data_IF_644597375817
#
_entry.id   IF_644597375817
#
_cell.length_a   1.000
_cell.length_b   1.000
_cell.length_c   1.000
_cell.angle_alpha   90.00
_cell.angle_beta   90.00
_cell.angle_gamma   90.00
#
_symmetry.space_group_name_H-M   'P 1'
#
loop_
_entity.id
_entity.type
_entity.pdbx_description
1 polymer ?
#
# COMPACT_ATOMS: atom_id res chain seq x y z
N UNK A 1 44.54 -14.35 -23.65
CA UNK A 1 43.89 -13.12 -23.07
C UNK A 1 42.19 -14.05 -22.89
N UNK A 2 41.85 -13.26 -21.13
CA UNK A 2 40.52 -13.70 -21.19
C UNK A 2 39.64 -13.22 -20.97
N UNK A 3 38.75 -13.19 -22.08
CA UNK A 3 37.27 -12.13 -22.45
C UNK A 3 37.06 -11.72 -20.68
N UNK A 4 36.53 -10.40 -20.26
CA UNK A 4 35.93 -10.37 -18.64
C UNK A 4 34.73 -10.49 -19.05
N UNK A 5 33.86 -11.87 -19.57
CA UNK A 5 31.91 -11.30 -19.32
C UNK A 5 31.52 -10.17 -18.55
N UNK A 6 31.04 -9.62 -19.51
CA UNK A 6 30.40 -8.65 -18.35
C UNK A 6 28.86 -9.15 -18.50
N UNK A 7 28.90 -9.30 -16.95
CA UNK A 7 27.41 -9.49 -17.12
C UNK A 7 26.09 -8.26 -16.85
N UNK A 8 25.17 -8.73 -17.17
CA UNK A 8 24.19 -7.31 -17.05
C UNK A 8 24.17 -6.91 -15.83
N UNK A 9 23.57 -5.66 -15.71
CA UNK A 9 23.50 -4.69 -14.56
C UNK A 9 22.11 -5.37 -13.78
N UNK A 10 22.02 -6.05 -12.66
CA UNK A 10 20.65 -6.45 -11.97
C UNK A 10 19.51 -5.28 -11.81
N UNK A 11 18.71 -5.88 -11.90
CA UNK A 11 17.25 -4.63 -11.72
C UNK A 11 17.32 -4.32 -10.20
N UNK A 12 16.56 -3.27 -9.58
CA UNK A 12 16.60 -2.93 -8.10
C UNK A 12 15.68 -3.99 -7.46
N UNK A 13 14.66 -4.97 -8.33
CA UNK A 13 14.44 -5.61 -7.84
C UNK A 13 15.11 -7.36 -7.46
N UNK A 14 15.95 -7.70 -8.32
CA UNK A 14 16.92 -8.72 -8.44
C UNK A 14 17.93 -8.61 -7.37
N UNK A 15 18.22 -7.05 -6.99
CA UNK A 15 19.25 -6.61 -6.34
C UNK A 15 18.59 -7.06 -4.59
N UNK A 16 17.45 -6.02 -4.70
CA UNK A 16 16.60 -6.43 -3.37
C UNK A 16 16.10 -8.01 -2.95
N UNK A 17 16.25 -8.66 -3.64
CA UNK A 17 15.42 -10.29 -3.64
C UNK A 17 17.20 -11.06 -2.84
N UNK A 18 18.27 -10.72 -3.61
CA UNK A 18 19.20 -11.28 -3.49
C UNK A 18 19.85 -10.47 -1.89
N UNK A 19 19.56 -9.69 -1.73
CA UNK A 19 19.78 -8.94 -0.13
C UNK A 19 19.05 -9.79 0.56
N UNK A 20 17.78 -9.77 0.65
CA UNK A 20 16.76 -9.99 1.27
C UNK A 20 17.19 -11.69 1.21
N UNK A 21 17.31 -12.52 0.35
CA UNK A 21 17.68 -13.77 0.49
C UNK A 21 19.32 -13.85 1.12
N UNK A 22 20.09 -13.31 0.71
CA UNK A 22 21.52 -13.10 1.76
C UNK A 22 21.25 -12.87 3.08
N UNK A 23 19.91 -11.77 3.63
CA UNK A 23 20.09 -11.70 5.13
C UNK A 23 19.29 -13.12 5.75
N UNK A 24 18.08 -13.47 5.30
CA UNK A 24 17.44 -14.50 5.58
C UNK A 24 18.17 -16.02 5.52
N UNK A 25 19.36 -16.15 4.73
CA UNK A 25 20.05 -17.77 4.59
C UNK A 25 21.47 -17.28 5.57
N UNK A 26 21.53 -16.15 5.73
CA UNK A 26 22.93 -15.47 6.74
C UNK A 26 24.29 -15.47 5.19
N UNK A 27 25.20 -14.80 5.99
CA UNK A 27 26.26 -14.38 5.19
C UNK A 27 27.43 -15.30 4.34
N UNK A 28 26.96 -16.47 5.32
CA UNK A 28 28.10 -17.74 5.13
C UNK A 28 27.42 -18.49 4.18
N UNK A 29 26.04 -18.83 4.10
CA UNK A 29 25.52 -20.15 3.17
C UNK A 29 24.26 -19.51 2.67
N UNK A 30 24.23 -18.41 1.93
CA UNK A 30 23.19 -18.16 1.12
C UNK A 30 23.87 -18.34 -0.24
N UNK A 31 24.70 -17.99 -1.09
CA UNK A 31 25.36 -18.06 -2.05
C UNK A 31 25.62 -20.14 -2.23
N UNK A 32 25.55 -20.69 -1.18
CA UNK A 32 25.63 -22.24 -1.30
C UNK A 32 24.62 -22.74 -1.34
N UNK A 33 23.41 -21.91 -0.92
CA UNK A 33 22.02 -22.31 -0.82
C UNK A 33 21.31 -21.87 -1.97
N UNK A 34 21.30 -20.99 -2.69
CA UNK A 34 21.27 -20.52 -3.90
C UNK A 34 21.32 -21.16 -5.31
N UNK A 35 22.66 -21.39 -5.07
CA UNK A 35 23.68 -22.82 -6.01
C UNK A 35 22.80 -23.70 -5.65
N UNK A 36 22.92 -24.68 -4.86
CA UNK A 36 21.96 -25.49 -4.63
C UNK A 36 20.58 -25.82 -5.23
N UNK A 37 20.01 -24.66 -5.36
CA UNK A 37 18.49 -24.74 -5.73
C UNK A 37 18.21 -24.94 -7.25
N UNK A 38 19.67 -23.60 -7.56
CA UNK A 38 19.33 -23.98 -9.35
C UNK A 38 20.07 -25.24 -9.89
N UNK A 39 20.98 -25.55 -9.09
CA UNK A 39 21.94 -26.92 -9.59
C UNK A 39 20.69 -28.52 -9.30
N UNK A 40 19.95 -28.29 -8.00
CA UNK A 40 19.10 -29.22 -7.81
C UNK A 40 17.60 -29.46 -8.29
N UNK A 41 17.43 -28.14 -8.98
CA UNK A 41 15.92 -28.22 -9.19
C UNK A 41 15.13 -27.86 -7.85
N UNK A 42 15.71 -27.51 -6.47
CA UNK A 42 14.64 -27.36 -5.13
C UNK A 42 13.84 -25.81 -5.78
N UNK A 43 12.43 -25.81 -5.23
CA UNK A 43 11.96 -24.56 -5.52
C UNK A 43 12.54 -23.44 -4.81
N UNK A 44 12.52 -22.50 -5.46
CA UNK A 44 12.70 -20.94 -4.03
C UNK A 44 11.76 -20.63 -3.51
N UNK A 45 11.57 -20.27 -2.30
CA UNK A 45 10.57 -19.85 -1.68
C UNK A 45 9.75 -18.41 -2.60
N UNK A 46 8.43 -18.30 -2.62
CA UNK A 46 7.82 -17.55 -3.34
C UNK A 46 8.37 -16.10 -2.94
N UNK A 47 8.50 -15.60 -2.41
CA UNK A 47 8.50 -14.55 -1.68
C UNK A 47 10.17 -14.15 -2.23
N UNK A 48 10.77 -14.65 -3.58
CA UNK A 48 11.88 -14.52 -4.08
C UNK A 48 12.04 -14.75 -5.58
N UNK A 49 10.77 -14.17 -6.66
CA UNK A 49 10.57 -14.75 -7.60
C UNK A 49 11.75 -14.31 -8.76
N UNK A 50 12.49 -13.63 -8.74
CA UNK A 50 13.52 -12.89 -9.66
C UNK A 50 14.83 -13.53 -9.76
N UNK A 51 15.20 -14.32 -8.26
CA UNK A 51 16.36 -15.30 -7.90
C UNK A 51 16.38 -16.34 -9.27
N UNK A 52 15.24 -16.89 -9.75
CA UNK A 52 15.26 -17.85 -10.90
C UNK A 52 15.65 -17.76 -12.21
N UNK A 53 15.38 -16.34 -12.40
CA UNK A 53 15.74 -15.41 -13.86
C UNK A 53 17.47 -15.46 -13.66
N UNK A 54 17.99 -14.70 -12.83
CA UNK A 54 19.27 -14.79 -12.08
C UNK A 54 20.03 -15.88 -12.55
N UNK A 55 19.50 -17.19 -12.67
CA UNK A 55 20.57 -18.49 -12.90
C UNK A 55 20.56 -18.42 -14.27
N UNK A 56 19.65 -17.58 -15.13
CA UNK A 56 19.80 -17.47 -16.77
C UNK A 56 20.52 -16.32 -17.44
N UNK A 57 20.67 -15.27 -16.58
CA UNK A 57 21.14 -13.94 -16.81
C UNK A 57 22.32 -13.97 -16.46
N UNK A 58 22.73 -14.53 -15.34
CA UNK A 58 24.13 -14.69 -14.75
C UNK A 58 24.91 -16.11 -14.34
N UNK A 59 24.25 -16.62 -13.61
CA UNK A 59 24.41 -17.96 -13.72
C UNK A 59 25.74 -18.34 -12.37
N UNK A 60 25.89 -19.28 -12.09
CA UNK A 60 27.16 -19.93 -11.30
C UNK A 60 28.33 -18.81 -10.91
N UNK A 61 29.37 -19.04 -12.08
CA UNK A 61 30.32 -17.82 -11.91
C UNK A 61 30.27 -16.84 -11.33
N UNK A 62 29.15 -15.81 -11.81
CA UNK A 62 28.81 -14.16 -11.71
C UNK A 62 28.45 -14.64 -9.74
N UNK A 63 27.79 -15.51 -9.42
CA UNK A 63 26.89 -15.71 -8.19
C UNK A 63 28.39 -15.78 -7.19
N UNK A 64 29.12 -16.71 -7.45
CA UNK A 64 30.59 -16.66 -7.05
C UNK A 64 31.46 -15.26 -6.44
N UNK A 65 31.46 -14.58 -7.34
CA UNK A 65 32.64 -13.47 -7.89
C UNK A 65 31.67 -12.14 -6.71
N UNK A 66 30.12 -11.79 -6.83
CA UNK A 66 29.61 -11.13 -6.51
C UNK A 66 29.35 -10.82 -4.90
N UNK A 67 29.38 -10.02 -4.09
CA UNK A 67 29.23 -9.35 -2.36
C UNK A 67 28.01 -9.18 -2.06
N UNK A 68 27.45 -9.41 -1.17
CA UNK A 68 26.20 -9.25 -0.70
C UNK A 68 26.44 -7.57 0.09
N UNK A 69 27.68 -7.24 0.24
CA UNK A 69 27.65 -5.45 0.49
C UNK A 69 27.40 -4.78 -0.87
N UNK A 70 27.66 -5.02 -1.85
CA UNK A 70 27.65 -4.46 -3.18
C UNK A 70 26.12 -3.78 -3.27
N UNK A 71 25.19 -4.59 -2.40
CA UNK A 71 23.45 -4.29 -2.81
C UNK A 71 23.32 -3.58 -1.19
N UNK A 72 24.36 -2.58 -0.73
CA UNK A 72 23.92 -1.87 0.96
C UNK A 72 24.52 -0.60 0.80
N UNK A 73 23.42 0.48 0.94
CA UNK A 73 23.54 1.50 1.32
C UNK A 73 24.55 2.61 0.80
N UNK A 74 24.60 3.77 1.18
CA UNK A 74 23.18 5.13 2.24
C UNK A 74 22.34 5.60 0.91
N UNK A 75 21.19 7.36 1.68
CA UNK A 75 20.53 7.20 2.36
C UNK A 75 19.93 8.78 2.06
N UNK A 76 19.11 9.46 2.39
CA UNK A 76 18.17 9.55 3.41
C UNK A 76 16.93 10.18 3.36
N UNK A 77 16.07 9.52 3.91
CA UNK A 77 15.01 10.36 5.24
C UNK A 77 14.59 9.14 5.86
N UNK A 78 13.96 9.61 7.17
CA UNK A 78 13.53 8.38 8.12
C UNK A 78 12.51 7.26 7.18
N UNK A 79 12.81 6.19 7.18
CA UNK A 79 11.83 4.88 6.55
C UNK A 79 10.44 5.12 7.48
N UNK A 80 9.38 5.60 7.07
CA UNK A 80 8.41 5.68 7.83
C UNK A 80 7.69 4.19 8.03
N UNK A 81 7.91 3.81 9.41
CA UNK A 81 7.35 2.04 9.50
C UNK A 81 6.35 1.72 8.72
N UNK A 82 6.41 0.57 8.38
CA UNK A 82 5.21 0.02 7.34
C UNK A 82 4.35 -0.09 8.64
N UNK A 83 2.79 0.50 8.31
CA UNK A 83 2.16 0.61 9.32
C UNK A 83 1.41 -0.79 9.78
N UNK A 84 1.54 -0.81 11.07
CA UNK A 84 1.28 -1.52 11.93
C UNK A 84 -0.31 -2.25 11.89
N UNK A 85 -0.05 -3.63 12.16
CA UNK A 85 -1.44 -4.18 12.05
C UNK A 85 -2.47 -3.56 13.26
N UNK A 86 -4.09 -2.90 12.42
CA UNK A 86 -5.28 -2.26 12.94
C UNK A 86 -5.07 -3.24 14.36
N UNK A 87 -4.81 -2.46 15.83
CA UNK A 87 -5.64 -3.22 16.45
C UNK A 87 -6.61 -1.99 17.01
N UNK A 88 -7.83 -1.91 17.32
CA UNK A 88 -9.23 -1.48 18.01
C UNK A 88 -8.75 -0.98 19.61
N UNK A 89 -8.07 -0.08 19.76
CA UNK A 89 -7.76 0.33 21.23
C UNK A 89 -8.88 1.19 21.73
N UNK A 90 -9.52 1.46 22.88
CA UNK A 90 -10.42 1.55 24.12
C UNK A 90 -9.62 2.16 25.07
N UNK A 91 -9.51 3.55 24.90
CA UNK A 91 -8.63 4.50 25.73
C UNK A 91 -9.04 4.74 27.36
N UNK A 92 -8.79 4.47 28.07
CA UNK A 92 -9.31 5.04 29.45
C UNK A 92 -8.43 5.98 30.10
N UNK A 93 -8.55 6.94 31.04
CA UNK A 93 -7.57 7.28 32.36
C UNK A 93 -7.74 6.23 33.33
N UNK A 94 -6.75 5.70 33.20
CA UNK A 94 -5.89 5.16 34.98
C UNK A 94 -5.77 5.75 36.14
N UNK A 95 -5.33 5.47 37.12
CA UNK A 95 -4.97 5.86 38.89
C UNK A 95 -3.66 6.55 38.20
N UNK A 96 -3.22 7.13 39.04
CA UNK A 96 -1.81 7.94 39.33
C UNK A 96 -1.52 8.32 37.37
N UNK A 97 -2.09 9.10 36.69
CA UNK A 97 -2.14 9.77 35.63
C UNK A 97 -1.47 9.01 34.37
N UNK A 98 -1.95 7.77 34.58
CA UNK A 98 -1.88 6.46 33.63
C UNK A 98 -3.41 6.98 32.55
N UNK A 99 -2.24 6.33 31.77
CA UNK A 99 -3.52 6.12 30.17
C UNK A 99 -3.30 4.44 29.86
N UNK A 100 -4.82 3.96 30.48
CA UNK A 100 -5.41 2.48 29.67
C UNK A 100 -5.36 2.39 28.67
N UNK A 101 -4.76 1.38 27.58
CA UNK A 101 -5.56 1.43 26.28
C UNK A 101 -6.14 -0.09 26.50
N UNK A 102 -6.90 -0.67 26.32
CA UNK A 102 -7.78 -2.17 26.12
C UNK A 102 -8.49 -2.38 24.40
N UNK A 103 -7.77 -3.33 24.06
CA UNK A 103 -7.80 -3.43 22.90
C UNK A 103 -7.65 -4.95 22.39
N UNK A 104 -8.18 -5.24 21.27
CA UNK A 104 -8.57 -6.71 20.78
C UNK A 104 -7.30 -7.30 19.33
N UNK A 105 -6.92 -8.00 19.28
CA UNK A 105 -6.11 -9.00 17.88
C UNK A 105 -7.79 -9.06 17.14
N UNK A 106 -7.09 -9.06 15.78
CA UNK A 106 -8.22 -9.50 14.51
C UNK A 106 -8.51 -11.06 14.61
N UNK A 107 -8.20 -11.82 15.72
CA UNK A 107 -8.65 -12.84 15.88
C UNK A 107 -10.04 -12.77 16.87
N UNK A 108 -10.08 -11.79 17.34
CA UNK A 108 -10.69 -11.03 18.42
C UNK A 108 -10.28 -12.67 20.04
N UNK A 109 -8.81 -13.14 19.89
CA UNK A 109 -9.01 -13.80 21.18
C UNK A 109 -7.98 -12.71 22.23
N UNK A 110 -7.42 -12.22 21.80
CA UNK A 110 -6.43 -11.36 22.90
C UNK A 110 -6.68 -10.08 23.09
N UNK A 111 -6.87 -9.75 24.81
CA UNK A 111 -7.42 -8.88 24.95
C UNK A 111 -6.08 -7.73 25.63
N UNK A 112 -5.18 -6.78 24.92
CA UNK A 112 -3.55 -6.05 25.46
C UNK A 112 -3.91 -5.13 26.23
N UNK A 113 -3.85 -4.87 27.54
CA UNK A 113 -3.85 -3.98 27.85
C UNK A 113 -2.44 -3.19 28.65
N UNK A 114 -2.53 -1.91 27.53
CA UNK A 114 -1.34 -1.29 27.76
C UNK A 114 -1.85 0.28 29.17
N UNK A 115 -0.61 -0.10 29.54
CA UNK A 115 -0.69 0.81 30.64
C UNK A 115 0.77 2.05 30.49
N UNK A 116 0.52 2.88 30.39
CA UNK A 116 1.15 4.32 30.09
C UNK A 116 1.55 5.53 31.04
N UNK A 117 2.73 6.00 31.40
CA UNK A 117 2.46 6.84 32.18
C UNK A 117 3.05 8.11 31.56
N UNK A 118 2.37 9.17 31.80
CA UNK A 118 2.95 10.31 31.91
C UNK A 118 4.10 10.93 32.69
N UNK A 119 4.98 10.64 31.86
CA UNK A 119 6.17 11.89 32.22
C UNK A 119 6.45 13.11 32.30
N UNK A 120 7.72 13.70 33.08
CA UNK A 120 7.83 15.43 32.71
C UNK A 120 6.71 16.38 32.03
N UNK A 121 6.03 16.80 33.61
CA UNK A 121 5.23 17.92 32.88
C UNK A 121 3.94 17.35 31.94
N UNK A 122 4.10 16.04 32.24
CA UNK A 122 2.93 15.76 31.11
C UNK A 122 3.21 15.66 30.16
N UNK A 123 4.29 15.64 29.19
CA UNK A 123 4.74 15.66 27.94
C UNK A 123 5.73 14.87 27.18
N UNK A 124 5.25 13.69 28.12
CA UNK A 124 5.87 12.31 26.99
C UNK A 124 5.10 11.11 27.45
N UNK A 125 4.65 10.23 27.23
CA UNK A 125 4.17 8.78 27.08
C UNK A 125 5.13 7.36 26.81
N UNK A 126 5.34 6.81 28.10
CA UNK A 126 6.10 5.82 28.32
C UNK A 126 5.03 4.40 28.46
N UNK A 127 5.30 3.51 27.64
CA UNK A 127 5.01 2.53 27.53
C UNK A 127 5.50 1.76 28.13
N UNK A 128 4.98 1.01 29.81
CA UNK A 128 5.36 0.44 31.24
C UNK A 128 4.73 -0.91 31.23
N UNK A 129 3.85 -1.28 30.43
CA UNK A 129 3.42 -2.50 30.57
C UNK A 129 2.45 -2.89 29.64
N UNK A 130 2.48 -4.40 28.63
CA UNK A 130 1.18 -5.47 27.95
C UNK A 130 0.80 -6.57 28.99
N UNK A 131 0.08 -6.61 28.79
CA UNK A 131 -0.39 -7.62 29.59
C UNK A 131 -1.56 -8.21 28.61
N UNK A 132 -2.12 -9.41 29.09
CA UNK A 132 -3.41 -10.12 28.63
C UNK A 132 -4.44 -10.12 29.67
N UNK A 133 -5.26 -10.07 30.00
CA UNK A 133 -6.72 -10.15 30.88
C UNK A 133 -6.20 -11.17 31.76
N UNK A 134 -5.85 -12.14 31.09
CA UNK A 134 -6.11 -13.65 32.24
C UNK A 134 -4.52 -14.50 32.18
N UNK A 135 -3.46 -12.57 32.31
CA UNK A 135 -1.94 -13.49 32.55
C UNK A 135 -1.44 -14.44 31.59
N UNK A 136 -1.66 -15.30 31.01
CA UNK A 136 -1.05 -16.50 30.42
C UNK A 136 -1.65 -16.60 29.08
N UNK A 137 -1.28 -15.81 28.00
CA UNK A 137 -1.53 -16.96 26.53
C UNK A 137 -1.03 -17.87 26.01
N UNK A 138 -2.52 -19.17 26.01
CA UNK A 138 -1.98 -20.17 25.85
C UNK A 138 -2.84 -20.20 24.65
N UNK A 139 -2.61 -21.25 23.40
CA UNK A 139 -3.40 -22.16 22.72
C UNK A 139 -4.70 -22.87 23.51
N UNK A 140 -5.31 -23.71 22.83
CA UNK A 140 -6.79 -24.48 23.54
C UNK A 140 -5.89 -25.73 23.65
N UNK A 141 -4.78 -26.20 23.40
CA UNK A 141 -3.58 -27.13 24.09
C UNK A 141 -2.69 -27.00 25.03
N UNK A 142 -2.58 -25.77 25.48
CA UNK A 142 -1.79 -25.29 26.60
C UNK A 142 -0.80 -24.72 25.99
N UNK A 143 0.28 -24.29 25.07
CA UNK A 143 1.33 -23.75 24.51
C UNK A 143 1.05 -22.27 24.50
N UNK A 144 2.43 -21.92 24.54
CA UNK A 144 2.35 -20.41 24.43
C UNK A 144 1.77 -19.61 23.32
N UNK A 145 1.36 -19.01 23.21
CA UNK A 145 1.02 -18.51 21.65
C UNK A 145 2.25 -17.58 21.14
N UNK A 146 2.27 -18.13 19.54
CA UNK A 146 3.61 -17.55 19.00
C UNK A 146 3.79 -16.08 19.00
N UNK A 147 5.42 -15.48 19.47
CA UNK A 147 5.51 -14.41 19.61
C UNK A 147 5.59 -13.27 18.95
N UNK A 148 5.40 -13.37 17.25
CA UNK A 148 5.19 -12.41 16.43
C UNK A 148 3.69 -11.86 16.68
N UNK A 149 2.65 -12.52 16.69
CA UNK A 149 1.19 -11.60 17.11
C UNK A 149 1.98 -10.29 17.84
N UNK A 150 2.46 -11.24 19.32
CA UNK A 150 2.45 -10.17 20.22
C UNK A 150 3.92 -8.90 19.80
N UNK A 151 4.34 -9.18 19.10
CA UNK A 151 5.55 -8.52 18.84
C UNK A 151 5.20 -7.21 17.65
N UNK A 152 4.51 -7.45 17.26
CA UNK A 152 3.59 -6.73 15.85
C UNK A 152 2.52 -6.12 16.66
N UNK A 153 1.62 -6.27 17.63
CA UNK A 153 1.27 -5.81 18.38
C UNK A 153 1.73 -4.17 19.46
N UNK A 154 2.83 -5.29 19.86
CA UNK A 154 3.56 -4.43 20.71
C UNK A 154 4.07 -2.56 20.09
N UNK A 155 4.04 -3.13 18.86
CA UNK A 155 4.84 -1.80 17.70
C UNK A 155 3.60 -1.28 17.44
N UNK A 156 2.55 -1.60 17.22
CA UNK A 156 1.17 -1.21 16.99
C UNK A 156 0.17 0.17 17.74
N UNK A 157 0.35 -0.79 19.43
CA UNK A 157 0.77 -0.09 20.71
C UNK A 157 1.91 1.37 20.57
N UNK A 158 3.02 0.92 20.64
CA UNK A 158 4.26 2.08 20.51
C UNK A 158 3.75 2.55 19.91
N UNK A 159 3.19 2.43 18.19
CA UNK A 159 2.86 3.47 17.71
C UNK A 159 1.51 4.38 17.67
N UNK A 160 0.90 4.13 18.17
CA UNK A 160 -0.68 4.70 18.50
C UNK A 160 0.08 5.62 19.98
N UNK A 161 0.90 5.63 21.02
CA UNK A 161 1.32 5.80 22.21
C UNK A 161 1.98 6.98 21.65
N UNK A 162 3.37 6.79 20.63
CA UNK A 162 3.52 7.77 19.52
C UNK A 162 2.72 8.84 19.05
N UNK A 163 2.02 8.07 18.56
CA UNK A 163 0.81 9.24 17.90
C UNK A 163 0.34 10.71 18.46
N UNK A 164 -0.73 9.36 19.82
CA UNK A 164 -0.64 10.53 21.16
C UNK A 164 0.07 11.29 21.49
N UNK A 165 1.90 10.70 21.60
CA UNK A 165 2.58 11.94 21.90
C UNK A 165 2.99 12.81 21.27
N UNK A 166 1.90 13.01 19.81
CA UNK A 166 2.78 14.19 18.66
C UNK A 166 1.27 14.78 18.62
N UNK A 167 0.24 14.55 18.79
CA UNK A 167 -1.20 15.11 18.96
C UNK A 167 -1.57 15.90 20.01
N UNK A 168 -0.58 15.64 21.19
CA UNK A 168 -0.32 16.43 22.24
C UNK A 168 0.64 17.61 22.08
N UNK A 169 1.89 17.41 20.85
CA UNK A 169 2.20 18.12 20.54
C UNK A 169 2.18 19.50 19.39
N UNK A 170 1.25 19.17 18.48
CA UNK A 170 0.44 19.88 17.15
C UNK A 170 0.07 20.97 17.92
N UNK A 171 0.96 22.44 17.59
CA UNK A 171 0.11 23.39 17.87
C UNK A 171 -1.36 23.80 16.96
N UNK A 172 -2.57 23.91 17.26
CA UNK A 172 -3.73 24.16 16.84
C UNK A 172 -3.89 25.63 17.43
N UNK A 173 -4.55 26.19 15.88
CA UNK A 173 -5.08 27.75 16.24
C UNK A 173 -6.43 27.87 15.83
N UNK A 174 -6.94 28.36 16.51
CA UNK A 174 -8.80 28.50 16.54
C UNK A 174 -8.95 29.12 15.06
N UNK A 175 -10.44 28.79 15.11
CA UNK A 175 -11.10 29.10 13.90
C UNK A 175 -11.42 30.85 13.70
N UNK A 176 -10.97 31.37 14.86
CA UNK A 176 -10.77 32.88 14.38
C UNK A 176 -9.74 33.66 14.30
N UNK A 177 -8.92 32.47 14.15
CA UNK A 177 -7.32 33.40 14.10
C UNK A 177 -7.94 34.43 12.69
N UNK A 178 -6.71 35.91 12.43
CA UNK A 178 -6.62 36.84 11.50
C UNK A 178 -6.34 35.35 10.08
N UNK A 179 -6.98 36.08 9.06
CA UNK A 179 -6.28 35.32 7.52
C UNK A 179 -7.08 33.81 7.45
N UNK A 180 -7.93 33.27 8.06
CA UNK A 180 -8.53 32.45 8.05
C UNK A 180 -10.20 32.63 6.92
N UNK A 181 -10.05 32.37 5.73
CA UNK A 181 -11.10 32.43 4.26
C UNK A 181 -12.38 31.94 4.92
N UNK A 182 -12.98 33.15 4.99
CA UNK A 182 -14.58 33.11 4.56
C UNK A 182 -15.12 32.23 3.55
N UNK A 183 -14.49 31.95 2.32
CA UNK A 183 -14.85 31.08 1.23
C UNK A 183 -14.10 30.41 1.01
N UNK A 184 -13.99 29.30 0.12
CA UNK A 184 -12.95 28.19 -0.58
C UNK A 184 -13.89 27.79 -1.68
N UNK A 185 -13.18 26.84 -2.74
CA UNK A 185 -13.43 26.93 -3.65
C UNK A 185 -14.83 25.69 -3.79
N UNK A 186 -14.99 25.43 -2.56
CA UNK A 186 -16.08 24.35 -2.42
C UNK A 186 -17.08 24.87 -2.11
N UNK A 187 -17.22 26.03 -1.31
CA UNK A 187 -18.46 27.26 -1.18
C UNK A 187 -18.13 27.55 0.30
N UNK A 188 -19.20 28.06 0.95
CA UNK A 188 -19.15 29.24 2.41
C UNK A 188 -18.37 28.32 3.30
N UNK A 189 -17.34 28.59 3.96
CA UNK A 189 -16.55 27.64 4.41
C UNK A 189 -17.81 27.84 5.92
N UNK A 190 -17.93 25.87 6.69
CA UNK A 190 -18.49 26.07 7.55
C UNK A 190 -17.46 25.68 9.17
N UNK A 191 -16.56 24.90 8.66
CA UNK A 191 -15.53 24.98 9.85
C UNK A 191 -13.97 25.29 9.11
N UNK A 192 -13.12 25.68 10.29
CA UNK A 192 -11.84 26.06 10.25
C UNK A 192 -10.87 25.79 10.89
N UNK A 193 -10.02 24.73 10.59
CA UNK A 193 -8.68 24.63 11.46
C UNK A 193 -7.33 25.11 11.35
N UNK A 194 -6.95 25.79 11.80
CA UNK A 194 -5.37 26.56 11.72
C UNK A 194 -4.61 25.39 12.15
N UNK A 195 -3.39 25.21 11.41
CA UNK A 195 -2.53 24.01 11.65
C UNK A 195 -1.19 24.83 11.78
N UNK A 196 -0.86 26.31 11.10
CA UNK A 196 -0.14 26.85 11.11
C UNK A 196 0.00 28.59 10.61
N UNK A 197 0.29 29.08 11.60
CA UNK A 197 0.90 30.63 11.42
C UNK A 197 1.93 30.58 10.85
N UNK A 198 1.71 31.97 9.97
CA UNK A 198 2.70 32.89 9.21
C UNK A 198 3.72 33.68 10.53
N UNK A 199 4.90 33.15 10.35
CA UNK A 199 5.66 33.63 10.81
C UNK A 199 6.44 35.03 10.98
N UNK A 200 6.02 35.87 9.79
CA UNK A 200 5.89 37.36 9.82
C UNK A 200 4.79 37.98 10.00
N UNK A 201 3.26 37.59 9.57
CA UNK A 201 2.13 38.28 10.01
C UNK A 201 1.26 37.30 11.17
N UNK A 202 1.53 36.71 11.85
CA UNK A 202 0.75 35.76 12.57
C UNK A 202 -1.18 35.36 12.34
N UNK A 203 -1.35 35.54 10.93
CA UNK A 203 -2.17 35.16 9.67
C UNK A 203 -2.37 33.91 10.08
N UNK A 204 -3.01 32.81 9.35
CA UNK A 204 -3.58 31.71 9.15
C UNK A 204 -2.46 31.12 7.92
N UNK A 205 -1.09 30.34 8.01
CA UNK A 205 -0.90 30.24 7.04
C UNK A 205 -1.34 28.94 6.05
N UNK A 206 -1.86 28.03 7.04
CA UNK A 206 -2.30 26.52 6.73
C UNK A 206 -3.48 26.75 7.35
N UNK A 207 -4.67 26.26 6.61
CA UNK A 207 -5.87 26.37 7.64
C UNK A 207 -6.46 25.14 6.34
N UNK A 208 -7.25 23.88 6.98
CA UNK A 208 -8.08 23.15 7.18
C UNK A 208 -9.95 23.57 6.78
N UNK A 209 -9.80 23.72 5.87
CA UNK A 209 -11.66 24.38 5.97
C UNK A 209 -12.61 22.85 5.54
N UNK A 210 -13.84 23.40 5.70
CA UNK A 210 -14.94 21.98 5.09
C UNK A 210 -16.39 23.13 5.30
N UNK A 211 -17.16 22.29 3.96
CA UNK A 211 -18.73 22.71 3.71
C UNK A 211 -19.33 21.39 3.92
N UNK A 212 -20.45 21.62 3.55
CA UNK A 212 -21.61 20.81 3.91
C UNK A 212 -21.65 19.67 3.10
N UNK A 213 -20.65 19.61 2.00
CA UNK A 213 -20.05 18.32 0.90
C UNK A 213 -18.84 18.04 0.81
N UNK A 214 -17.72 18.79 1.25
CA UNK A 214 -16.31 18.72 0.77
C UNK A 214 -15.42 19.35 2.24
N UNK A 215 -14.33 19.17 1.75
CA UNK A 215 -13.17 20.37 2.75
C UNK A 215 -11.78 20.00 1.82
N UNK A 216 -10.60 20.39 2.06
CA UNK A 216 -9.04 20.52 2.16
C UNK A 216 -8.36 21.76 2.44
N UNK A 217 -7.79 21.86 1.80
CA UNK A 217 -6.05 23.07 2.84
C UNK A 217 -6.35 23.95 1.70
N UNK A 218 -6.31 25.34 2.55
CA UNK A 218 -6.45 26.41 2.08
C UNK A 218 -4.79 27.15 2.48
N UNK A 219 -3.66 28.07 1.96
CA UNK A 219 -3.07 28.30 2.23
C UNK A 219 -2.65 29.60 1.89
N UNK A 220 -1.65 30.22 2.85
CA UNK A 220 -1.30 31.83 2.30
C UNK A 220 -0.76 31.64 1.33
N UNK A 221 -0.34 32.89 0.79
CA UNK A 221 0.60 33.12 -0.66
C UNK A 221 2.41 32.96 0.37
N UNK A 222 2.61 32.58 1.11
CA UNK A 222 3.65 32.54 1.81
C UNK A 222 3.88 30.76 2.11
N UNK A 223 2.85 29.99 2.70
CA UNK A 223 2.72 28.81 2.92
C UNK A 223 2.89 28.46 1.61
N UNK A 224 2.46 28.56 0.61
CA UNK A 224 2.41 28.10 -1.01
C UNK A 224 3.43 28.14 -1.63
N UNK A 225 4.12 29.01 -1.45
CA UNK A 225 5.84 29.23 -1.83
C UNK A 225 6.53 28.44 -1.22
N UNK A 226 6.36 27.58 -0.01
CA UNK A 226 7.01 26.94 0.70
C UNK A 226 7.18 25.53 0.15
N UNK A 227 5.60 25.16 -0.32
CA UNK A 227 5.72 23.57 -0.89
C UNK A 227 7.10 23.07 -2.42
N UNK A 228 6.91 22.37 -1.99
CA UNK A 228 7.72 21.56 -3.32
C UNK A 228 7.29 21.84 -4.41
N UNK A 229 7.86 22.26 -5.42
CA UNK A 229 7.43 22.44 -6.85
C UNK A 229 6.79 21.48 -7.48
N UNK A 230 7.54 20.17 -7.23
CA UNK A 230 7.12 19.03 -7.72
C UNK A 230 5.78 18.34 -6.50
N UNK A 231 5.42 18.83 -5.76
CA UNK A 231 4.31 18.87 -5.12
C UNK A 231 2.88 20.16 -5.32
N UNK A 232 3.25 20.92 -6.09
CA UNK A 232 2.33 21.86 -6.78
C UNK A 232 1.45 21.51 -7.47
N UNK A 233 -0.11 21.96 -7.36
CA UNK A 233 -0.85 21.93 -8.67
C UNK A 233 -0.75 22.80 -9.38
N UNK A 234 -0.57 23.84 -9.11
CA UNK A 234 -0.56 24.79 -10.08
C UNK A 234 0.98 26.26 -9.28
N UNK A 235 1.78 26.62 -10.20
CA UNK A 235 2.47 27.48 -9.70
C UNK A 235 2.02 28.86 -8.70
N UNK A 236 0.63 29.12 -8.68
CA UNK A 236 -0.22 29.83 -7.93
C UNK A 236 -0.98 29.15 -6.98
N UNK A 237 -1.28 27.69 -7.10
CA UNK A 237 -2.40 27.30 -6.39
C UNK A 237 -2.23 27.43 -4.66
N UNK A 238 -3.06 27.55 -4.00
CA UNK A 238 -3.23 28.10 -2.79
C UNK A 238 -4.33 26.95 -2.06
N UNK A 239 -5.07 26.21 -2.41
CA UNK A 239 -6.03 24.98 -2.43
C UNK A 239 -6.02 23.57 -3.00
N UNK A 240 -5.84 22.92 -1.99
CA UNK A 240 -5.32 20.98 -2.13
C UNK A 240 -6.77 20.67 -1.62
N UNK A 241 -7.24 19.71 -2.43
CA UNK A 241 -8.89 19.02 -2.57
C UNK A 241 -7.94 17.75 -0.82
N UNK A 242 -9.81 17.51 -0.19
CA UNK A 242 -9.31 16.61 1.32
C UNK A 242 -8.98 15.30 0.54
N UNK A 243 -9.62 14.60 -0.28
CA UNK A 243 -9.54 13.09 -0.66
C UNK A 243 -8.10 12.81 -1.00
N UNK A 244 -7.63 13.29 -1.81
CA UNK A 244 -6.63 12.87 -2.82
C UNK A 244 -5.20 14.55 -2.81
N UNK A 245 -5.99 15.60 -2.37
CA UNK A 245 -4.82 16.52 -2.49
C UNK A 245 -4.16 16.76 -1.31
N UNK A 246 -4.51 16.92 -0.17
CA UNK A 246 -4.50 17.24 1.35
C UNK A 246 -2.95 16.64 1.33
N UNK A 247 -2.72 15.07 1.10
CA UNK A 247 -1.17 14.39 1.00
C UNK A 247 -0.16 15.82 0.55
N UNK A 248 -0.32 15.97 -0.17
CA UNK A 248 0.70 17.29 -0.80
C UNK A 248 0.85 18.73 0.19
N UNK A 249 0.05 18.94 1.13
CA UNK A 249 0.11 19.94 1.98
C UNK A 249 0.89 19.54 3.16
N UNK A 250 0.36 17.85 3.72
CA UNK A 250 0.83 16.76 4.88
C UNK A 250 2.66 16.90 4.48
N UNK A 251 2.89 16.46 3.08
CA UNK A 251 4.26 16.29 2.80
C UNK A 251 5.24 16.94 3.07
N UNK A 252 4.36 18.80 2.74
CA UNK A 252 5.32 19.93 2.52
C UNK A 252 5.75 20.57 4.02
N UNK A 253 4.89 20.33 4.69
CA UNK A 253 4.94 20.80 6.18
C UNK A 253 4.64 19.46 7.24
N UNK A 254 5.61 18.46 7.48
CA UNK A 254 5.33 17.64 8.15
C UNK A 254 5.62 18.08 9.78
N UNK A 255 6.12 18.88 10.66
CA UNK A 255 5.81 19.31 11.49
C UNK A 255 3.74 19.46 12.29
N UNK A 256 3.13 20.15 11.51
CA UNK A 256 1.79 20.16 11.49
C UNK A 256 0.86 18.69 11.42
N UNK A 257 1.39 17.45 11.46
CA UNK A 257 0.68 16.38 10.80
C UNK A 257 1.43 15.18 11.77
N UNK A 258 0.50 14.36 11.83
CA UNK A 258 0.91 13.05 13.03
C UNK A 258 2.05 12.19 12.19
N UNK A 259 2.68 11.38 12.74
CA UNK A 259 3.02 10.00 11.86
C UNK A 259 2.52 9.15 11.27
N UNK A 260 1.06 9.35 11.88
CA UNK A 260 -0.31 8.03 10.86
C UNK A 260 -0.81 9.66 9.86
N UNK A 261 -0.90 10.29 9.92
CA UNK A 261 -1.37 11.42 9.09
C UNK A 261 -0.24 11.61 8.09
N UNK A 262 1.01 11.51 7.98
CA UNK A 262 2.17 11.43 7.13
C UNK A 262 2.54 9.82 6.02
N UNK A 263 1.83 8.89 6.63
CA UNK A 263 2.23 7.14 6.62
C UNK A 263 0.52 7.66 5.44
N UNK A 264 -0.29 8.38 5.93
CA UNK A 264 -1.70 8.55 4.64
C UNK A 264 -1.27 9.36 3.77
N UNK A 265 -0.43 10.38 4.16
CA UNK A 265 -0.46 11.18 2.91
C UNK A 265 0.30 10.94 1.75
N UNK A 266 1.49 9.42 2.39
CA UNK A 266 2.27 8.88 1.64
C UNK A 266 1.95 7.98 0.66
N UNK A 267 0.75 7.34 1.22
CA UNK A 267 0.05 6.45 0.98
C UNK A 267 -1.43 7.08 -0.46
N UNK A 268 -1.64 7.93 -0.11
CA UNK A 268 -2.64 9.01 -1.01
C UNK A 268 -2.05 9.00 -2.07
N UNK A 269 -0.59 10.28 -1.94
CA UNK A 269 0.03 10.83 -3.07
C UNK A 269 0.66 9.24 -4.15
N UNK A 270 1.00 7.95 -3.28
CA UNK A 270 1.59 6.80 -4.01
C UNK A 270 0.51 6.44 -4.96
N UNK A 271 -0.85 6.02 -4.47
CA UNK A 271 -1.81 5.62 -5.23
C UNK A 271 -2.57 6.54 -5.88
N UNK A 272 -3.00 7.56 -6.02
CA UNK A 272 -2.98 9.04 -6.26
C UNK A 272 -2.90 9.45 -7.83
N UNK A 273 -1.23 9.98 -7.59
CA UNK A 273 -0.30 10.39 -8.38
C UNK A 273 1.09 9.64 -8.16
N UNK A 274 1.08 8.04 -8.88
CA UNK A 274 2.46 8.06 -8.86
C UNK A 274 3.44 8.52 -9.30
N UNK A 275 3.46 9.35 -10.04
CA UNK A 275 4.38 10.28 -10.93
C UNK A 275 4.91 11.66 -10.38
N UNK A 276 4.14 12.03 -9.66
CA UNK A 276 4.34 13.11 -8.41
C UNK A 276 5.03 12.46 -7.02
N UNK A 277 4.54 11.55 -6.94
CA UNK A 277 5.66 10.24 -6.10
C UNK A 277 6.44 10.17 -6.01
N UNK A 278 6.82 9.57 -6.93
CA UNK A 278 8.20 8.89 -8.08
C UNK A 278 9.31 10.36 -7.95
N UNK A 279 8.68 11.55 -8.32
CA UNK A 279 9.44 12.44 -8.85
C UNK A 279 10.25 13.38 -7.35
N UNK A 280 8.72 13.13 -6.29
CA UNK A 280 9.52 13.52 -4.95
C UNK A 280 10.58 12.41 -4.07
N UNK A 281 10.23 11.55 -4.26
CA UNK A 281 10.96 10.51 -3.39
C UNK A 281 11.79 10.27 -4.10
N UNK A 282 12.45 10.69 -5.09
CA UNK A 282 13.48 10.26 -6.57
C UNK A 282 13.78 8.18 -6.33
N UNK A 283 12.77 7.71 -6.22
CA UNK A 283 12.65 6.29 -6.44
C UNK A 283 11.33 6.06 -7.04
N UNK A 284 11.79 4.93 -8.35
CA UNK A 284 10.43 4.00 -8.99
C UNK A 284 10.04 3.03 -8.17
N UNK A 285 8.56 3.04 -8.52
CA UNK A 285 7.33 2.16 -7.98
C UNK A 285 7.76 0.82 -8.58
N UNK A 286 7.50 -0.52 -8.25
CA UNK A 286 7.35 -1.55 -8.25
C UNK A 286 6.30 -2.20 -8.38
N UNK A 287 5.96 -2.75 -9.08
CA UNK A 287 4.86 -3.55 -9.34
C UNK A 287 4.02 -3.66 -8.24
N UNK A 288 2.85 -3.80 -7.85
CA UNK A 288 1.93 -3.83 -6.49
C UNK A 288 2.29 -2.62 -5.62
N UNK A 289 3.11 -1.78 -5.91
CA UNK A 289 3.35 -0.64 -4.67
C UNK A 289 2.20 0.52 -4.62
N UNK A 290 1.69 0.71 -6.50
CA UNK A 290 0.15 1.97 -6.46
C UNK A 290 -0.41 1.33 -7.22
N UNK A 291 -1.73 1.27 -6.70
CA UNK A 291 -3.16 1.02 -7.36
C UNK A 291 -2.98 1.79 -8.74
N UNK A 292 -3.13 3.12 -8.83
CA UNK A 292 -2.91 4.09 -10.01
C UNK A 292 -2.17 3.41 -11.34
N UNK A 293 -0.79 3.27 -10.76
CA UNK A 293 0.58 3.01 -11.79
C UNK A 293 -0.03 1.65 -11.97
N UNK A 294 -0.42 0.39 -10.92
CA UNK A 294 -0.75 -0.96 -11.47
C UNK A 294 -1.69 -0.99 -12.37
N UNK A 295 -3.35 -0.37 -12.28
CA UNK A 295 -3.88 0.06 -12.86
C UNK A 295 -3.38 0.51 -14.60
N UNK A 296 -2.96 1.60 -14.69
CA UNK A 296 -2.36 2.54 -15.87
C UNK A 296 -1.47 1.31 -16.82
N UNK A 297 -0.55 0.52 -16.18
CA UNK A 297 0.45 -0.68 -16.91
C UNK A 297 -0.78 -1.76 -16.91
N UNK A 298 -1.67 -2.02 -16.98
CA UNK A 298 -2.83 -3.13 -17.06
C UNK A 298 -3.69 -2.61 -18.18
N UNK A 299 -4.07 -1.80 -17.66
CA UNK A 299 -4.84 -1.15 -18.91
C UNK A 299 -4.28 -0.74 -20.46
N UNK A 300 -2.45 -0.44 -20.10
CA UNK A 300 -1.61 -0.35 -21.33
C UNK A 300 -0.68 -2.12 -21.61
N UNK A 301 -1.26 -2.85 -21.14
CA UNK A 301 -0.73 -3.85 -21.25
C UNK A 301 -2.28 -4.95 -22.09
N UNK A 302 -3.04 -4.33 -21.86
CA UNK A 302 -4.21 -5.23 -22.52
C UNK A 302 -5.36 -4.15 -23.20
N UNK A 303 -4.44 -3.17 -24.02
CA UNK A 303 -5.18 -1.96 -24.54
C UNK A 303 -5.66 -2.75 -25.79
N UNK A 304 -5.03 -3.85 -26.70
CA UNK A 304 -5.75 -4.41 -27.77
C UNK A 304 -6.80 -5.76 -27.38
N UNK A 305 -6.56 -5.97 -26.23
CA UNK A 305 -7.10 -7.23 -25.90
C UNK A 305 -8.99 -7.00 -25.05
N UNK A 306 -9.89 -7.50 -25.31
CA UNK A 306 -11.41 -8.00 -24.86
C UNK A 306 -11.51 -7.87 -23.72
N UNK A 307 -11.50 -6.39 -22.60
CA UNK A 307 -11.43 -6.02 -21.27
C UNK A 307 -13.13 -6.32 -21.27
N UNK A 308 -14.05 -6.51 -20.02
CA UNK A 308 -15.24 -6.80 -19.52
C UNK A 308 -15.37 -5.45 -19.12
N UNK A 309 -16.56 -4.65 -19.62
CA UNK A 309 -17.10 -3.66 -19.01
C UNK A 309 -18.33 -3.81 -18.40
N UNK A 310 -19.22 -4.69 -18.59
CA UNK A 310 -20.30 -4.69 -17.84
C UNK A 310 -20.58 -6.71 -17.96
N UNK A 311 -21.08 -7.03 -16.40
CA UNK A 311 -21.63 -8.41 -17.03
C UNK A 311 -22.86 -8.60 -16.17
N UNK A 312 -23.80 -9.61 -16.52
CA UNK A 312 -24.73 -10.46 -15.61
C UNK A 312 -25.16 -11.91 -15.55
N UNK A 313 -25.33 -12.30 -14.64
CA UNK A 313 -26.03 -13.68 -14.50
C UNK A 313 -26.63 -14.28 -15.45
N UNK A 314 -26.17 -15.06 -16.62
CA UNK A 314 -27.20 -15.83 -16.55
C UNK A 314 -27.97 -16.99 -16.22
N UNK A 315 -29.29 -16.67 -16.43
CA UNK A 315 -30.11 -17.93 -16.04
C UNK A 315 -30.18 -18.76 -16.59
N UNK A 316 -29.91 -18.60 -18.52
CA UNK A 316 -30.14 -19.37 -19.47
C UNK A 316 -29.00 -20.28 -19.59
N UNK A 317 -27.84 -20.10 -18.65
CA UNK A 317 -26.64 -20.96 -18.77
C UNK A 317 -26.12 -21.08 -17.42
N UNK A 318 -26.30 -22.16 -16.46
CA UNK A 318 -25.96 -22.43 -15.06
C UNK A 318 -24.79 -22.71 -14.67
N UNK A 319 -24.10 -21.88 -14.50
CA UNK A 319 -22.70 -21.96 -13.64
C UNK A 319 -21.73 -20.51 -14.55
N UNK A 320 -22.56 -20.04 -15.63
CA UNK A 320 -21.76 -18.76 -16.29
C UNK A 320 -22.17 -17.59 -15.88
N UNK A 321 -21.45 -16.84 -16.29
CA UNK A 321 -21.55 -14.78 -16.24
C UNK A 321 -21.82 -14.60 -17.97
N UNK A 322 -22.76 -14.15 -18.19
CA UNK A 322 -22.72 -13.47 -19.44
C UNK A 322 -22.06 -12.02 -19.22
N UNK A 323 -21.04 -11.72 -20.08
CA UNK A 323 -20.01 -10.67 -20.06
C UNK A 323 -20.27 -9.56 -20.92
N UNK A 324 -19.77 -8.52 -21.00
CA UNK A 324 -20.05 -7.65 -22.27
C UNK A 324 -18.38 -6.87 -22.26
N UNK A 325 -17.46 -7.14 -23.12
CA UNK A 325 -16.35 -7.05 -23.30
C UNK A 325 -15.90 -6.06 -24.35
N UNK A 326 -15.00 -4.69 -24.32
CA UNK A 326 -14.52 -4.09 -25.18
C UNK A 326 -13.02 -4.00 -25.77
N UNK A 327 -12.45 -3.89 -26.94
CA UNK A 327 -10.73 -3.74 -27.43
C UNK A 327 -10.46 -2.43 -26.17
N UNK A 328 -9.43 -2.92 -25.16
CA UNK A 328 -9.01 -1.69 -24.49
C UNK A 328 -10.02 -1.70 -23.04
N UNK A 329 -11.23 -2.01 -23.32
CA UNK A 329 -12.06 -1.08 -21.86
C UNK A 329 -13.07 -0.51 -22.54
N UNK A 330 -12.77 0.01 -23.80
CA UNK A 330 -13.38 1.29 -23.84
C UNK A 330 -15.21 1.11 -24.75
N UNK A 331 -15.48 1.13 -23.98
CA UNK A 331 -17.56 1.05 -23.81
C UNK A 331 -17.77 1.94 -25.01
N UNK A 332 -17.18 2.76 -25.80
CA UNK A 332 -17.38 3.72 -27.35
C UNK A 332 -17.06 2.69 -28.08
N UNK A 333 -16.00 1.83 -28.44
CA UNK A 333 -16.02 0.92 -28.70
C UNK A 333 -16.93 -0.29 -29.33
N UNK A 334 -17.37 -1.07 -30.22
CA UNK A 334 -18.13 -2.42 -30.64
C UNK A 334 -17.61 -3.30 -29.25
N UNK A 335 -18.89 -3.78 -29.03
CA UNK A 335 -18.95 -4.38 -27.68
C UNK A 335 -19.62 -5.98 -27.96
N UNK A 336 -18.62 -7.05 -27.65
CA UNK A 336 -19.01 -8.49 -27.85
C UNK A 336 -19.32 -9.43 -26.93
N UNK A 337 -20.19 -10.03 -26.74
CA UNK A 337 -20.54 -10.52 -25.44
C UNK A 337 -20.27 -12.22 -25.20
N UNK A 338 -19.35 -12.54 -24.35
CA UNK A 338 -19.08 -13.87 -23.98
C UNK A 338 -19.10 -14.52 -23.08
N UNK A 339 -19.37 -15.83 -22.69
CA UNK A 339 -19.76 -16.66 -21.46
C UNK A 339 -18.46 -16.96 -20.56
N UNK A 340 -18.22 -16.40 -19.35
CA UNK A 340 -17.43 -17.08 -18.67
C UNK A 340 -17.45 -17.92 -17.15
N UNK A 341 -16.90 -18.88 -16.86
CA UNK A 341 -17.33 -19.24 -15.54
C UNK A 341 -17.58 -18.36 -14.54
N UNK A 342 -18.34 -18.82 -13.51
CA UNK A 342 -19.08 -17.69 -12.51
C UNK A 342 -18.06 -17.79 -11.22
N UNK A 343 -16.96 -18.97 -11.30
CA UNK A 343 -15.59 -18.84 -10.58
C UNK A 343 -14.28 -18.65 -10.88
N UNK A 344 -14.35 -18.20 -12.45
CA UNK A 344 -12.99 -17.50 -13.02
C UNK A 344 -13.43 -15.86 -13.23
N UNK A 345 -14.72 -15.77 -12.93
CA UNK A 345 -15.06 -13.81 -12.99
C UNK A 345 -15.05 -13.68 -12.05
N UNK A 346 -15.28 -14.24 -10.70
CA UNK A 346 -15.05 -13.91 -9.32
C UNK A 346 -13.58 -13.41 -8.82
N UNK A 347 -12.91 -14.70 -9.27
CA UNK A 347 -11.70 -14.40 -9.06
C UNK A 347 -10.72 -13.66 -9.86
N UNK A 348 -10.96 -12.40 -11.07
CA UNK A 348 -10.63 -11.81 -11.90
C UNK A 348 -9.76 -10.52 -10.81
N UNK A 349 -8.87 -9.79 -11.91
CA UNK A 349 -8.18 -8.96 -11.03
C UNK A 349 -9.04 -7.49 -10.96
N UNK A 350 -8.45 -6.74 -9.86
CA UNK A 350 -8.97 -5.47 -9.51
C UNK A 350 -8.99 -4.21 -10.15
N UNK A 351 -8.40 -4.85 -11.43
CA UNK A 351 -8.66 -3.64 -12.67
C UNK A 351 -9.27 -3.90 -13.91
N UNK A 352 -10.37 -5.39 -13.81
CA UNK A 352 -10.95 -5.88 -14.90
C UNK A 352 -10.47 -7.06 -15.11
N UNK A 353 -11.06 -7.83 -16.25
CA UNK A 353 -11.44 -9.29 -16.51
C UNK A 353 -11.00 -9.08 -18.20
N UNK A 354 -9.61 -9.71 -18.26
CA UNK A 354 -9.48 -9.51 -19.54
C UNK A 354 -9.95 -11.04 -20.44
N UNK A 355 -10.93 -11.00 -21.58
CA UNK A 355 -11.32 -11.80 -22.66
C UNK A 355 -10.08 -13.14 -22.96
N UNK A 356 -10.19 -14.27 -22.99
CA UNK A 356 -9.10 -15.27 -23.53
C UNK A 356 -9.71 -16.09 -25.10
N UNK A 357 -9.63 -15.53 -25.56
CA UNK A 357 -10.35 -15.78 -26.92
C UNK A 357 -10.40 -17.28 -27.47
N UNK A 358 -9.35 -18.09 -27.13
CA UNK A 358 -9.27 -19.40 -26.95
C UNK A 358 -10.13 -20.31 -25.93
N UNK A 359 -10.60 -19.62 -25.48
CA UNK A 359 -11.38 -20.18 -23.76
C UNK A 359 -12.55 -19.93 -23.74
N UNK A 360 -13.08 -18.21 -23.98
CA UNK A 360 -14.15 -17.58 -23.79
C UNK A 360 -15.22 -17.75 -24.89
N UNK A 361 -16.02 -18.48 -25.05
CA UNK A 361 -16.87 -18.61 -26.33
C UNK A 361 -18.01 -17.45 -25.78
N UNK A 362 -18.35 -16.74 -27.20
CA UNK A 362 -19.72 -16.04 -27.59
C UNK A 362 -20.52 -17.33 -26.89
N UNK A 363 -21.77 -16.67 -26.39
CA UNK A 363 -23.23 -17.81 -26.32
C UNK A 363 -23.38 -19.10 -27.65
N UNK A 364 -23.54 -18.25 -28.84
CA UNK A 364 -23.94 -19.08 -30.24
C UNK A 364 -22.43 -19.76 -30.16
N UNK A 365 -21.47 -19.66 -29.89
CA UNK A 365 -20.21 -20.24 -30.27
C UNK A 365 -20.28 -21.86 -29.03
N UNK A 366 -21.07 -21.59 -27.99
CA UNK A 366 -21.04 -22.45 -26.82
C UNK A 366 -22.09 -23.28 -26.88
N UNK A 367 -23.07 -23.10 -27.25
CA UNK A 367 -24.57 -23.60 -27.75
C UNK A 367 -24.24 -24.66 -29.14
N UNK A 368 -23.42 -24.08 -29.79
CA UNK A 368 -22.66 -25.14 -30.87
C UNK A 368 -21.67 -25.97 -30.51
N UNK A 369 -21.41 -25.92 -29.23
CA UNK A 369 -20.22 -26.69 -28.97
C UNK A 369 -21.30 -27.83 -28.36
N UNK A 370 -22.29 -27.74 -27.55
CA UNK A 370 -23.03 -28.50 -26.48
C UNK A 370 -23.83 -29.13 -27.65
N UNK A 371 -24.20 -28.83 -28.83
CA UNK A 371 -24.79 -29.78 -29.57
C UNK A 371 -23.95 -30.96 -30.72
N UNK A 372 -22.77 -30.72 -30.10
CA UNK A 372 -21.54 -31.82 -30.95
C UNK A 372 -21.95 -33.24 -30.22
N UNK A 373 -22.63 -34.33 -31.14
CA UNK A 373 -22.92 -35.36 -30.12
C UNK A 373 -20.93 -35.89 -29.86
N UNK A 374 -21.02 -36.91 -28.42
CA UNK A 374 -19.27 -37.19 -28.53
C UNK A 374 -19.31 -37.96 -29.48
N UNK A 375 -17.76 -38.16 -29.95
CA UNK A 375 -17.58 -39.29 -31.00
C UNK A 375 -17.29 -40.11 -30.21
N UNK A 376 -17.38 -41.68 -30.11
CA UNK A 376 -17.07 -42.53 -29.08
C UNK A 376 -17.08 -43.16 -29.87
N UNK A 377 -15.21 -43.20 -30.24
CA UNK A 377 -14.21 -43.78 -30.74
C UNK A 377 -14.14 -45.33 -30.63
N UNK A 378 -14.82 -45.98 -31.68
CA UNK A 378 -14.71 -47.62 -31.37
C UNK A 378 -14.09 -48.39 -30.68
N UNK A 379 -14.66 -49.11 -29.93
CA UNK A 379 -14.17 -50.81 -29.41
C UNK A 379 -15.29 -51.78 -30.59
N UNK A 380 -14.18 -52.14 -30.99
CA UNK A 380 -14.38 -53.36 -32.15
C UNK A 380 -13.66 -54.71 -31.37
N UNK A 381 -14.45 -55.83 -30.97
CA UNK A 381 -14.10 -56.91 -30.04
C UNK A 381 -12.81 -57.80 -30.61
#
# INVERSE_FOLDING_TARGET
MSSKHEYPVLTREEQNDLARYAAKKGPRKWKQSLQAAWERGMPLPPEFPTLYALRNSHGNEWLRSVKASEFSQPAKFPDLPPAPPKAELTWKNGPNETLVAEGKTSDGKTAVMAIVDREYEGRFFRLKKIASSDGTLKNEWGEPLMTKGLEAMKESVALQVSQKAYEEKIQRFPSSTPGVPERSPWGKVQNADVLKLDDLTGEAAITYVSTAGHGGFMLSSNAASQVPPVLRLSPRGTTYEQDADWCRVALSFPECFTPHDLSKAEETLRNYDPDTWQAYYGRELQPGQSRTLDERNFMAAHKDDYIVTSAVRSDDYPGMVAVFAAPGGDRNLEQSSFLVPADEYSARSPFGFVIDNDRHMTPEEYEASMTQPENTSDFEP
#
